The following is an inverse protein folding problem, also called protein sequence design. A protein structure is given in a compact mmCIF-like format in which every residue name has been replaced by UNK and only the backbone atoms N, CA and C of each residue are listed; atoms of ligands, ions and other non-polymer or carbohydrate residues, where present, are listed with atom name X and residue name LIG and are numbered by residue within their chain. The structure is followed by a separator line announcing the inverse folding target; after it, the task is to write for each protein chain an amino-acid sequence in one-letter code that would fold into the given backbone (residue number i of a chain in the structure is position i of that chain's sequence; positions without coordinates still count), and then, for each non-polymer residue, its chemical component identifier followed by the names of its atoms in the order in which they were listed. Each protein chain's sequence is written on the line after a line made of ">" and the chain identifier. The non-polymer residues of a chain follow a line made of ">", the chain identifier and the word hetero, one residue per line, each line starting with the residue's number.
data_IF_041680465734
#
_entry.id   IF_041680465734
#
_cell.length_a   1.000
_cell.length_b   1.000
_cell.length_c   1.000
_cell.angle_alpha   90.00
_cell.angle_beta   90.00
_cell.angle_gamma   90.00
#
_symmetry.space_group_name_H-M   'P 1'
#
loop_
_entity.id
_entity.type
_entity.pdbx_description
1 polymer ?
#
# COMPACT_ATOMS: atom_id res chain seq x y z
N UNK A 1 -36.06 -7.46 -23.59
CA UNK A 1 -37.53 -8.38 -22.80
C UNK A 1 -37.54 -9.60 -22.65
N UNK A 2 -37.19 -9.73 -21.24
CA UNK A 2 -37.63 -11.17 -21.13
C UNK A 2 -38.39 -11.33 -19.31
N UNK A 3 -39.69 -11.35 -19.68
CA UNK A 3 -40.67 -11.72 -18.58
C UNK A 3 -40.55 -13.14 -18.22
N UNK A 4 -40.46 -13.44 -16.38
CA UNK A 4 -40.78 -14.64 -16.22
C UNK A 4 -41.94 -14.62 -15.72
N UNK A 5 -42.63 -16.04 -16.26
CA UNK A 5 -44.25 -16.23 -15.32
C UNK A 5 -44.00 -16.44 -13.84
N UNK A 6 -45.13 -15.65 -12.84
CA UNK A 6 -45.74 -16.31 -11.63
C UNK A 6 -46.24 -17.46 -11.88
N UNK A 7 -45.45 -18.21 -10.66
CA UNK A 7 -46.33 -18.97 -9.96
C UNK A 7 -45.14 -20.32 -9.61
N UNK A 8 -44.87 -20.12 -7.77
CA UNK A 8 -44.42 -20.74 -6.89
C UNK A 8 -44.21 -22.08 -6.94
N UNK A 9 -42.89 -22.73 -6.50
CA UNK A 9 -42.44 -22.75 -5.42
C UNK A 9 -41.21 -22.80 -4.24
N UNK A 10 -41.35 -23.11 -3.24
CA UNK A 10 -40.53 -23.20 -2.05
C UNK A 10 -39.54 -23.67 -1.89
N UNK A 11 -38.39 -23.00 -1.20
CA UNK A 11 -38.03 -22.87 -0.19
C UNK A 11 -36.59 -23.82 -0.87
N UNK A 12 -35.38 -23.95 0.51
CA UNK A 12 -33.81 -24.31 0.08
C UNK A 12 -32.88 -24.09 -0.88
N UNK A 13 -32.21 -22.82 -0.89
CA UNK A 13 -31.00 -22.52 -1.56
C UNK A 13 -30.29 -21.39 -0.69
N UNK A 14 -30.50 -21.16 0.95
CA UNK A 14 -30.08 -20.02 1.61
C UNK A 14 -28.93 -20.68 2.22
N UNK A 15 -27.88 -21.61 1.63
CA UNK A 15 -26.76 -22.48 2.13
C UNK A 15 -25.60 -22.54 1.83
N UNK A 16 -25.08 -21.84 0.68
CA UNK A 16 -23.69 -22.14 0.16
C UNK A 16 -22.60 -20.37 -0.65
N UNK A 17 -23.30 -19.53 -0.20
CA UNK A 17 -22.74 -18.02 -0.55
C UNK A 17 -21.99 -17.47 0.05
N UNK A 18 -21.44 -18.00 1.11
CA UNK A 18 -20.77 -17.40 2.76
C UNK A 18 -19.33 -17.75 2.43
N UNK A 19 -18.93 -18.84 1.78
CA UNK A 19 -17.54 -19.31 1.97
C UNK A 19 -16.06 -18.54 0.64
N UNK A 20 -16.54 -18.06 0.08
CA UNK A 20 -15.85 -17.40 -1.10
C UNK A 20 -14.87 -16.31 -0.30
N UNK A 21 -15.48 -15.67 0.78
CA UNK A 21 -15.04 -14.49 1.62
C UNK A 21 -13.42 -14.71 2.17
N UNK A 22 -12.89 -15.62 2.42
CA UNK A 22 -11.64 -16.49 3.00
C UNK A 22 -10.73 -16.93 2.11
N UNK A 23 -10.45 -16.58 1.14
CA UNK A 23 -9.42 -16.09 0.25
C UNK A 23 -8.39 -14.82 1.00
N UNK A 24 -7.80 -15.15 2.51
CA UNK A 24 -6.36 -14.51 3.11
C UNK A 24 -5.63 -14.56 2.10
N UNK A 25 -5.51 -14.07 1.37
CA UNK A 25 -4.31 -12.86 0.39
C UNK A 25 -3.27 -13.08 1.93
N UNK A 26 -2.35 -13.62 2.15
CA UNK A 26 -1.43 -13.27 2.98
C UNK A 26 -1.10 -12.26 2.90
N UNK A 27 -0.75 -10.98 4.09
CA UNK A 27 0.00 -10.15 4.44
C UNK A 27 1.06 -9.93 3.28
N UNK A 28 1.57 -9.05 2.97
CA UNK A 28 3.05 -9.02 2.16
C UNK A 28 3.77 -9.88 3.11
N UNK A 29 4.59 -10.41 2.94
CA UNK A 29 5.73 -10.78 4.03
C UNK A 29 6.46 -10.12 3.41
N UNK A 30 6.60 -8.66 3.99
CA UNK A 30 7.58 -7.59 3.37
C UNK A 30 8.97 -8.14 3.86
N UNK A 31 10.07 -8.89 3.76
CA UNK A 31 11.20 -9.25 3.49
C UNK A 31 11.98 -8.27 3.81
N UNK A 32 12.07 -7.29 3.94
CA UNK A 32 13.00 -6.42 3.39
C UNK A 32 13.25 -5.25 4.64
N UNK A 33 13.92 -4.24 4.05
CA UNK A 33 13.93 -3.03 5.19
C UNK A 33 13.64 -1.64 4.65
N UNK A 34 13.07 -1.59 3.93
CA UNK A 34 12.42 -0.03 3.10
C UNK A 34 11.31 0.18 3.87
N UNK A 35 11.14 1.51 3.89
CA UNK A 35 10.30 2.05 4.59
C UNK A 35 9.33 2.48 3.10
N UNK A 36 7.71 2.72 3.47
CA UNK A 36 6.88 3.42 2.03
C UNK A 36 7.81 4.56 1.64
N UNK A 37 8.27 5.48 2.12
CA UNK A 37 9.40 6.63 1.67
C UNK A 37 10.60 6.35 0.99
N UNK A 38 10.85 5.11 1.05
CA UNK A 38 12.04 4.62 0.54
C UNK A 38 11.80 3.72 -0.71
N UNK A 39 10.68 2.93 -0.66
CA UNK A 39 10.05 2.52 -1.63
C UNK A 39 9.22 3.46 -2.85
N UNK A 40 9.00 4.82 -2.40
CA UNK A 40 8.67 5.59 -3.44
C UNK A 40 9.92 6.24 -4.12
N UNK A 41 10.75 6.78 -3.39
CA UNK A 41 12.08 7.58 -3.44
C UNK A 41 12.94 6.74 -3.95
N UNK A 42 13.08 5.24 -3.57
CA UNK A 42 14.14 4.30 -4.56
C UNK A 42 13.32 3.37 -6.19
N UNK A 43 12.11 3.16 -5.72
CA UNK A 43 11.89 1.97 -6.71
C UNK A 43 11.05 3.18 -7.80
N UNK A 44 10.03 3.66 -7.27
CA UNK A 44 9.27 4.88 -8.22
C UNK A 44 10.44 5.65 -9.19
N UNK A 45 11.44 6.30 -9.15
CA UNK A 45 12.12 6.79 -9.46
C UNK A 45 13.17 5.86 -10.31
N UNK A 46 13.64 4.48 -10.11
CA UNK A 46 14.34 3.72 -10.81
C UNK A 46 13.45 2.94 -11.60
N UNK A 47 12.45 2.40 -11.69
CA UNK A 47 11.82 1.31 -12.41
C UNK A 47 10.24 2.02 -13.67
N UNK A 48 10.36 2.28 -14.42
CA UNK A 48 9.51 2.22 -15.67
C UNK A 48 8.34 1.18 -15.75
N UNK A 49 8.79 -0.12 -15.38
CA UNK A 49 8.24 -0.98 -15.71
C UNK A 49 7.45 -1.47 -14.54
N UNK A 50 6.24 -2.42 -14.87
CA UNK A 50 5.54 -2.83 -13.81
C UNK A 50 6.54 -3.81 -12.59
N UNK A 51 6.96 -4.90 -13.28
CA UNK A 51 7.42 -6.02 -12.78
C UNK A 51 8.63 -5.12 -11.73
N UNK A 52 9.64 -4.32 -12.45
CA UNK A 52 10.16 -3.50 -11.94
C UNK A 52 9.87 -2.58 -9.99
N UNK A 53 8.77 -2.33 -10.40
CA UNK A 53 8.53 -1.49 -9.54
C UNK A 53 7.89 -2.79 -8.35
N UNK A 54 7.69 -3.81 -8.68
CA UNK A 54 6.73 -4.79 -7.82
C UNK A 54 7.74 -6.05 -7.23
N UNK A 55 8.70 -6.06 -7.89
CA UNK A 55 9.96 -6.59 -7.61
C UNK A 55 11.24 -5.34 -6.61
N UNK A 56 11.02 -4.41 -6.52
CA UNK A 56 11.08 -3.04 -5.86
C UNK A 56 10.62 -3.19 -4.88
N UNK A 57 9.03 -3.24 -4.52
CA UNK A 57 8.79 -3.18 -3.31
C UNK A 57 8.92 -3.99 -2.70
N UNK A 58 9.16 -5.56 -3.02
CA UNK A 58 8.96 -6.44 -2.20
C UNK A 58 10.21 -6.92 -1.20
N UNK A 59 11.03 -5.32 -1.59
CA UNK A 59 11.90 -5.35 -0.38
C UNK A 59 11.96 -4.32 0.41
N UNK A 60 10.52 -4.13 0.67
CA UNK A 60 9.48 -3.32 1.77
C UNK A 60 9.60 -4.31 2.71
N UNK A 61 9.54 -3.14 4.12
CA UNK A 61 8.70 -4.01 5.44
C UNK A 61 7.44 -4.16 5.60
N UNK A 62 6.49 -4.97 6.38
CA UNK A 62 5.25 -4.94 5.66
C UNK A 62 4.62 -4.26 6.16
N UNK A 63 4.97 -3.29 6.75
CA UNK A 63 4.38 -1.78 7.49
C UNK A 63 4.58 -0.63 6.42
N UNK A 64 5.88 -0.49 5.52
CA UNK A 64 5.85 0.26 4.16
C UNK A 64 5.18 -0.41 2.84
N UNK A 65 5.15 -1.56 2.77
CA UNK A 65 4.09 -2.68 1.61
C UNK A 65 2.57 -2.12 1.70
N UNK A 66 1.76 -1.79 3.29
CA UNK A 66 0.75 -1.80 3.53
C UNK A 66 0.30 -0.09 3.24
N UNK A 67 1.42 0.57 3.77
CA UNK A 67 1.31 2.17 3.20
C UNK A 67 0.81 2.31 2.14
N UNK A 68 2.10 1.54 0.93
CA UNK A 68 2.23 1.88 -0.63
C UNK A 68 1.24 1.42 -0.72
N UNK A 69 0.73 0.70 -0.80
CA UNK A 69 -0.58 -0.27 -1.32
C UNK A 69 -1.56 0.54 -0.77
N UNK A 70 -2.12 1.44 0.64
CA UNK A 70 -2.80 2.69 0.64
C UNK A 70 -2.82 3.65 -0.40
N UNK A 71 -1.97 4.10 -0.35
CA UNK A 71 -0.99 5.22 -1.18
C UNK A 71 -1.68 4.97 -3.15
N UNK A 72 -1.63 3.52 -3.39
CA UNK A 72 -1.27 3.39 -5.02
C UNK A 72 -3.44 3.29 -4.79
N UNK A 73 -3.62 2.39 -4.07
CA UNK A 73 -5.26 2.58 -3.78
C UNK A 73 -5.86 3.65 -3.98
N UNK A 74 -5.77 5.25 -3.35
CA UNK A 74 -6.00 6.17 -3.64
C UNK A 74 -6.36 6.74 -4.54
N UNK A 75 -4.76 6.56 -4.63
CA UNK A 75 -4.51 7.28 -6.33
C UNK A 75 -5.59 6.42 -7.29
N UNK A 76 -5.96 5.17 -7.48
CA UNK A 76 -6.55 4.45 -8.31
C UNK A 76 -7.71 4.74 -7.88
N UNK A 77 -8.61 5.56 -6.68
CA UNK A 77 -9.71 5.27 -6.81
C UNK A 77 -10.40 7.19 -6.81
N UNK A 78 -9.04 7.61 -6.53
CA UNK A 78 -9.48 9.20 -7.43
C UNK A 78 -8.93 9.39 -9.08
N UNK A 79 -8.67 8.36 -9.83
CA UNK A 79 -8.05 8.64 -11.01
C UNK A 79 -7.02 9.55 -11.01
N UNK A 80 -5.73 9.49 -9.62
CA UNK A 80 -4.85 10.35 -10.33
C UNK A 80 -3.66 9.65 -11.04
N UNK A 81 -2.98 10.70 -11.88
CA UNK A 81 -1.88 10.32 -12.89
C UNK A 81 -0.50 11.13 -12.22
N UNK A 82 -0.56 12.21 -11.56
CA UNK A 82 0.47 13.09 -11.04
C UNK A 82 0.75 12.99 -9.73
N UNK A 83 1.68 13.46 -9.39
CA UNK A 83 1.30 14.16 -7.77
C UNK A 83 0.86 15.24 -7.33
N UNK A 84 0.63 16.08 -8.47
CA UNK A 84 -0.39 17.47 -7.94
C UNK A 84 -1.90 16.55 -7.55
N UNK A 85 -2.36 15.72 -8.34
CA UNK A 85 -3.51 14.84 -8.11
C UNK A 85 -3.39 14.27 -6.45
N UNK A 86 -2.50 13.38 -6.37
CA UNK A 86 -1.94 12.91 -5.33
C UNK A 86 -2.00 13.71 -4.23
N UNK A 87 -1.55 14.63 -4.08
CA UNK A 87 -1.07 15.77 -3.13
C UNK A 87 -2.29 16.33 -2.94
N UNK A 88 -3.41 16.70 -3.64
CA UNK A 88 -4.64 16.77 -3.63
C UNK A 88 -5.96 15.87 -2.57
N UNK A 89 -5.48 14.50 -3.39
CA UNK A 89 -6.64 13.77 -3.61
C UNK A 89 -6.27 12.68 -2.39
N UNK A 90 -5.25 12.42 -2.03
CA UNK A 90 -4.87 11.57 -0.87
C UNK A 90 -3.71 11.98 -0.07
N UNK A 91 -3.84 13.49 0.65
CA UNK A 91 -3.33 13.57 1.75
C UNK A 91 -2.37 12.65 2.75
N UNK A 92 -3.34 12.13 3.46
CA UNK A 92 -3.81 11.26 4.88
C UNK A 92 -2.93 9.87 4.36
N UNK A 93 -2.56 9.48 2.85
CA UNK A 93 -1.93 7.95 2.74
C UNK A 93 -0.38 8.64 2.14
N UNK A 94 -0.70 10.08 1.78
CA UNK A 94 1.06 10.75 1.76
C UNK A 94 1.61 11.30 2.73
N UNK A 95 1.07 11.04 3.99
CA UNK A 95 1.39 11.53 4.99
C UNK A 95 2.12 10.25 6.19
N UNK A 96 1.00 9.36 5.76
CA UNK A 96 1.22 8.01 6.16
C UNK A 96 2.73 7.61 5.84
N UNK A 97 2.58 7.10 4.84
CA UNK A 97 3.77 6.82 3.50
C UNK A 97 4.98 7.56 3.85
N UNK A 98 5.16 8.64 3.91
CA UNK A 98 6.39 9.40 4.01
C UNK A 98 6.31 9.51 5.68
N UNK A 99 5.90 9.63 6.48
CA UNK A 99 5.69 9.42 7.61
C UNK A 99 6.05 10.77 8.33
N UNK A 100 6.42 10.77 9.63
CA UNK A 100 7.24 11.85 10.00
C UNK A 100 8.79 12.37 9.42
N UNK A 101 9.04 13.42 9.08
CA UNK A 101 10.10 13.32 8.05
C UNK A 101 10.72 13.44 9.64
N UNK A 102 11.50 12.32 9.69
CA UNK A 102 12.37 11.93 10.89
C UNK A 102 13.15 13.56 11.32
N UNK A 103 12.61 14.25 12.18
CA UNK A 103 13.20 15.31 12.52
C UNK A 103 14.63 14.86 12.89
N UNK A 104 15.54 15.52 12.26
CA UNK A 104 16.82 14.99 11.32
C UNK A 104 17.76 14.96 13.16
N UNK A 105 17.93 13.75 13.87
CA UNK A 105 17.57 13.42 14.55
C UNK A 105 19.26 14.03 15.05
N UNK A 106 19.22 15.58 16.01
CA UNK A 106 20.82 16.36 15.93
C UNK A 106 21.68 15.19 16.19
N UNK A 107 23.04 14.52 15.36
CA UNK A 107 23.44 13.88 15.28
C UNK A 107 24.52 14.24 15.80
N UNK A 108 24.63 13.67 17.40
CA UNK A 108 24.85 13.63 18.45
C UNK A 108 26.28 12.86 18.32
N UNK A 109 27.19 13.87 16.99
CA UNK A 109 28.09 13.79 17.67
C UNK A 109 29.29 13.66 18.44
N UNK A 110 28.97 12.50 19.42
CA UNK A 110 30.03 11.85 20.62
C UNK A 110 30.95 12.02 19.93
N UNK A 111 31.59 13.00 19.46
CA UNK A 111 33.00 13.00 19.46
C UNK A 111 33.87 12.22 20.59
N UNK A 112 34.75 10.98 20.59
CA UNK A 112 35.25 10.65 21.82
C UNK A 112 36.70 11.54 21.96
N UNK A 113 36.72 12.20 23.32
CA UNK A 113 37.56 12.99 23.99
C UNK A 113 38.65 11.86 23.73
N UNK A 114 40.00 12.59 23.54
CA UNK A 114 41.07 12.17 23.38
C UNK A 114 41.51 11.84 24.76
N UNK A 115 41.97 10.92 25.26
CA UNK A 115 43.22 10.63 26.69
C UNK A 115 44.64 10.48 26.55
N UNK A 116 44.85 11.61 27.22
CA UNK A 116 46.43 11.77 27.21
C UNK A 116 47.16 10.76 28.65
#
# INVERSE_FOLDING_TARGET
>A
MCRPPLLVLALVFSGCINQAARVVNPPPEGGGTLTCREIVETCDSACTQPFCLHGCSNQGTAEGLDQHEALLSCGERNGCTDEECMRASCPAEIETCMGPMAASEPSESTAPAPTE
#
